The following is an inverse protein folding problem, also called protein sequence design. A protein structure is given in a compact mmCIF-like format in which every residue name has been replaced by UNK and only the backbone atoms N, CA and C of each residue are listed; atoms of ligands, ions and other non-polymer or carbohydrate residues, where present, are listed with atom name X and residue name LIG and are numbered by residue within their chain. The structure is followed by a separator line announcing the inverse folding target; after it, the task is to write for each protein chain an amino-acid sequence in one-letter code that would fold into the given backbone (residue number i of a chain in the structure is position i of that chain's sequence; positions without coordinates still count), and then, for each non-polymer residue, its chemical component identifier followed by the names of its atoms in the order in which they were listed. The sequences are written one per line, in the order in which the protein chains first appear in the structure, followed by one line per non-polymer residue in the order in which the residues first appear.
data_IF_847418469361
#
_entry.id   IF_847418469361
#
_cell.length_a   1.000
_cell.length_b   1.000
_cell.length_c   1.000
_cell.angle_alpha   90.00
_cell.angle_beta   90.00
_cell.angle_gamma   90.00
#
_symmetry.space_group_name_H-M   'P 1'
#
loop_
_entity.id
_entity.type
_entity.pdbx_description
1 polymer ?
#
# COMPACT_ATOMS: atom_id res chain seq x y z
N UNK A 1 9.42 15.91 -25.01
CA UNK A 1 8.54 14.83 -24.77
C UNK A 1 7.90 14.81 -23.14
N UNK A 2 9.22 14.05 -22.39
CA UNK A 2 8.86 14.46 -20.84
C UNK A 2 8.25 15.21 -20.37
N UNK A 3 8.38 16.13 -20.44
CA UNK A 3 8.44 17.87 -19.84
C UNK A 3 6.98 18.26 -20.01
N UNK A 4 5.96 17.91 -21.24
CA UNK A 4 4.72 18.32 -22.02
C UNK A 4 3.72 17.44 -21.18
N UNK A 5 4.41 16.12 -20.88
CA UNK A 5 3.25 14.96 -20.26
C UNK A 5 3.14 15.46 -19.05
N UNK A 6 3.90 16.20 -18.52
CA UNK A 6 3.53 17.19 -16.95
C UNK A 6 3.10 17.51 -16.91
N UNK A 7 3.73 18.73 -17.90
CA UNK A 7 2.56 19.99 -17.90
C UNK A 7 1.12 19.63 -18.22
N UNK A 8 0.75 18.42 -19.13
CA UNK A 8 -0.32 18.29 -19.74
C UNK A 8 -1.13 17.50 -18.74
N UNK A 9 -0.45 16.47 -17.66
CA UNK A 9 -1.20 16.30 -16.12
C UNK A 9 -1.67 17.38 -15.26
N UNK A 10 -0.80 18.60 -15.32
CA UNK A 10 -1.28 19.33 -14.51
C UNK A 10 -1.93 20.44 -14.66
N UNK A 11 -2.20 20.80 -16.06
CA UNK A 11 -3.68 21.56 -16.83
C UNK A 11 -4.54 20.55 -17.02
N UNK A 12 -4.79 19.16 -16.79
CA UNK A 12 -6.19 18.21 -16.20
C UNK A 12 -6.31 18.38 -15.33
N UNK A 13 -5.37 18.02 -13.97
CA UNK A 13 -5.57 18.14 -12.79
C UNK A 13 -6.07 19.34 -12.51
N UNK A 14 -5.14 20.59 -12.98
CA UNK A 14 -5.92 22.22 -12.69
C UNK A 14 -7.45 22.34 -13.07
N UNK A 15 -7.68 21.51 -14.72
CA UNK A 15 -8.85 21.67 -14.72
C UNK A 15 -10.36 21.08 -14.65
N UNK A 16 -9.35 19.87 -13.79
CA UNK A 16 -10.34 19.08 -12.98
C UNK A 16 -10.29 19.37 -10.94
N UNK A 17 -9.52 19.94 -11.02
CA UNK A 17 -9.77 20.74 -9.38
C UNK A 17 -10.64 22.17 -9.46
N UNK A 18 -11.11 23.05 -10.71
CA UNK A 18 -11.94 23.93 -10.83
C UNK A 18 -13.70 23.60 -10.90
N UNK A 19 -13.71 22.08 -10.90
CA UNK A 19 -14.60 21.62 -10.87
C UNK A 19 -14.73 21.09 -9.86
N UNK A 20 -15.83 21.30 -8.40
CA UNK A 20 -15.87 21.15 -7.13
C UNK A 20 -15.10 19.85 -6.62
N UNK A 21 -14.73 20.51 -5.23
CA UNK A 21 -13.83 19.96 -4.43
C UNK A 21 -13.98 18.22 -4.29
N UNK A 22 -13.03 17.21 -4.55
CA UNK A 22 -13.62 15.52 -4.15
C UNK A 22 -14.38 15.67 -3.21
N UNK A 23 -14.26 16.49 -2.14
CA UNK A 23 -14.85 16.19 -0.38
C UNK A 23 -15.82 16.22 -0.84
N UNK A 24 -16.55 17.17 -1.40
CA UNK A 24 -18.28 17.75 -1.70
C UNK A 24 -18.92 16.93 -2.71
N UNK A 25 -18.13 16.09 -3.67
CA UNK A 25 -19.01 15.22 -4.53
C UNK A 25 -19.18 13.67 -3.75
N UNK A 26 -18.47 13.58 -2.66
CA UNK A 26 -18.61 12.51 -1.36
C UNK A 26 -19.71 12.35 -0.42
N UNK A 27 -19.05 14.26 -0.58
CA UNK A 27 -20.33 14.26 0.99
C UNK A 27 -22.05 13.92 0.67
N UNK A 28 -22.46 14.78 -0.57
CA UNK A 28 -23.77 14.54 -1.22
C UNK A 28 -24.29 13.31 -1.60
N UNK A 29 -23.57 12.47 -1.44
CA UNK A 29 -24.11 11.01 -1.75
C UNK A 29 -24.17 10.05 -0.44
N UNK A 30 -23.96 10.17 0.36
CA UNK A 30 -23.84 9.59 1.48
C UNK A 30 -25.32 10.02 2.12
N UNK A 31 -26.05 11.14 1.49
CA UNK A 31 -27.78 11.21 1.94
C UNK A 31 -28.01 10.53 1.49
N UNK A 32 -28.17 9.20 0.44
CA UNK A 32 -28.33 8.31 -0.64
C UNK A 32 -28.44 6.79 -0.29
N UNK A 33 -28.57 6.40 1.14
CA UNK A 33 -28.77 4.81 1.58
C UNK A 33 -27.29 4.35 0.76
N UNK A 34 -26.70 4.21 0.27
CA UNK A 34 -26.20 3.73 -0.37
C UNK A 34 -24.39 3.39 0.61
N UNK A 35 -24.02 1.69 0.42
CA UNK A 35 -22.86 1.06 1.43
C UNK A 35 -21.92 2.06 1.23
N UNK A 36 -21.37 2.52 2.19
CA UNK A 36 -19.98 3.90 1.95
C UNK A 36 -19.08 2.59 1.00
N UNK A 37 -18.11 3.56 0.46
CA UNK A 37 -16.91 3.12 -0.33
C UNK A 37 -16.61 1.89 0.42
N UNK A 38 -16.19 0.67 -0.25
CA UNK A 38 -15.05 -0.40 0.25
C UNK A 38 -13.40 -0.07 0.38
N UNK A 39 -13.36 1.03 -0.05
CA UNK A 39 -11.92 2.10 0.38
C UNK A 39 -12.04 2.44 1.70
N UNK A 40 -13.23 2.66 2.39
CA UNK A 40 -13.70 3.16 3.67
C UNK A 40 -13.96 2.06 4.53
N UNK A 41 -14.58 0.60 3.85
CA UNK A 41 -14.74 -0.21 4.57
C UNK A 41 -13.95 -1.37 5.17
N UNK A 42 -12.73 -1.18 4.19
CA UNK A 42 -11.62 -2.53 4.23
C UNK A 42 -10.08 -1.11 5.12
N UNK A 43 -9.72 -1.74 6.26
CA UNK A 43 -8.59 -1.57 6.85
C UNK A 43 -7.53 -1.69 5.99
N UNK A 44 -7.14 -2.39 5.05
CA UNK A 44 -5.94 -2.64 3.97
C UNK A 44 -6.37 -1.15 2.85
N UNK A 45 -7.39 -0.68 2.99
CA UNK A 45 -7.80 0.67 1.29
C UNK A 45 -7.00 1.50 2.44
N UNK A 46 -7.55 1.57 2.85
CA UNK A 46 -7.36 2.94 4.26
C UNK A 46 -5.90 3.15 4.40
N UNK A 47 -5.63 2.23 4.80
CA UNK A 47 -3.74 1.78 4.94
C UNK A 47 -2.76 2.00 3.92
N UNK A 48 -3.43 1.43 2.89
CA UNK A 48 -2.63 2.07 1.55
C UNK A 48 -3.05 3.16 0.92
N UNK A 49 -3.96 4.16 1.43
CA UNK A 49 -4.09 5.75 1.12
C UNK A 49 -3.01 6.50 2.12
N UNK A 50 -3.06 6.03 3.09
CA UNK A 50 -2.70 6.70 4.25
C UNK A 50 -1.00 6.28 4.09
N UNK A 51 -0.58 5.10 3.71
CA UNK A 51 1.11 5.13 2.95
C UNK A 51 1.45 5.83 2.20
N UNK A 52 0.35 5.82 0.88
CA UNK A 52 0.85 6.90 -0.57
C UNK A 52 0.97 8.13 0.14
N UNK A 53 -0.11 8.78 0.91
CA UNK A 53 0.01 10.14 1.42
C UNK A 53 1.86 10.34 2.29
N UNK A 54 1.89 9.55 2.99
CA UNK A 54 3.28 9.26 3.79
C UNK A 54 4.36 9.70 2.92
N UNK A 55 4.52 8.92 1.58
CA UNK A 55 5.29 8.50 1.00
C UNK A 55 5.72 10.24 -0.55
N UNK A 56 4.00 10.15 -0.82
CA UNK A 56 4.55 11.64 -1.62
C UNK A 56 5.13 12.51 -0.97
N UNK A 57 4.36 12.97 0.50
CA UNK A 57 4.87 13.86 1.12
C UNK A 57 6.35 13.54 1.49
N UNK A 58 6.61 12.74 1.53
CA UNK A 58 8.16 12.23 1.99
C UNK A 58 9.15 12.31 0.76
N UNK A 59 8.86 12.48 -0.49
CA UNK A 59 9.86 12.46 -1.58
C UNK A 59 11.06 13.58 -1.55
N UNK A 60 10.23 14.74 -1.63
CA UNK A 60 11.44 16.02 -1.25
C UNK A 60 12.06 16.00 -0.05
N UNK A 61 11.49 15.67 1.06
CA UNK A 61 12.44 15.28 2.02
C UNK A 61 13.69 14.46 1.85
N UNK A 62 12.93 13.16 1.56
CA UNK A 62 14.85 12.10 1.48
C UNK A 62 14.79 12.71 0.34
N UNK A 63 14.45 13.03 -0.76
CA UNK A 63 15.31 13.17 -2.07
C UNK A 63 16.65 14.50 -2.12
N UNK A 64 16.57 15.19 -1.20
CA UNK A 64 17.28 16.96 -1.01
C UNK A 64 18.06 16.30 -0.51
N UNK A 65 17.99 15.54 0.81
CA UNK A 65 18.73 14.76 1.73
C UNK A 65 19.88 13.49 1.42
N UNK A 66 19.16 12.80 0.63
CA UNK A 66 19.51 11.38 0.82
C UNK A 66 19.59 10.50 -0.34
N UNK A 67 20.47 10.53 -1.04
CA UNK A 67 20.78 10.39 -2.54
C UNK A 67 20.76 8.91 -2.94
N UNK A 68 19.63 8.18 -2.49
CA UNK A 68 19.31 6.75 -2.36
C UNK A 68 17.81 6.35 -2.76
N UNK A 69 17.14 5.75 -3.44
CA UNK A 69 16.19 5.64 -3.75
C UNK A 69 15.16 4.64 -2.84
N UNK A 70 13.97 5.06 -2.38
CA UNK A 70 13.35 4.45 -1.92
C UNK A 70 13.49 3.41 -1.26
N UNK A 71 13.43 2.37 -2.02
CA UNK A 71 13.89 0.80 -1.56
C UNK A 71 15.34 0.44 -0.95
N UNK A 72 16.21 1.47 -1.51
CA UNK A 72 17.32 1.48 -0.91
C UNK A 72 17.34 1.92 0.48
N UNK A 73 16.57 3.32 0.62
CA UNK A 73 16.23 3.59 2.06
C UNK A 73 15.87 3.05 2.92
N UNK A 74 14.54 1.76 2.46
CA UNK A 74 14.01 1.03 3.32
C UNK A 74 14.96 0.04 3.54
N UNK A 75 16.01 -0.41 2.96
CA UNK A 75 16.63 -1.62 3.58
C UNK A 75 17.52 -1.09 4.66
N UNK A 76 18.51 0.13 4.21
CA UNK A 76 18.63 0.74 5.29
C UNK A 76 18.58 0.75 6.44
N UNK A 77 17.36 1.41 6.54
CA UNK A 77 16.34 1.06 8.22
C UNK A 77 16.10 -0.06 8.49
N UNK A 78 15.90 -1.00 7.86
CA UNK A 78 15.26 -2.40 8.21
C UNK A 78 16.32 -2.79 8.82
N UNK A 79 17.82 -2.96 8.39
CA UNK A 79 19.16 -3.41 8.58
C UNK A 79 19.42 -3.32 10.00
N UNK A 80 19.72 -1.54 9.87
CA UNK A 80 19.81 -0.53 11.02
C UNK A 80 19.19 -0.90 12.19
N UNK A 81 17.45 -0.91 12.03
CA UNK A 81 16.68 -1.35 13.25
C UNK A 81 16.70 -2.75 14.02
N UNK A 82 17.37 -3.34 13.16
CA UNK A 82 16.95 -5.06 13.07
C UNK A 82 18.50 -5.72 13.56
N UNK A 83 19.43 -4.76 12.92
CA UNK A 83 20.84 -5.35 13.24
C UNK A 83 21.75 -6.42 12.76
N UNK A 84 20.91 -6.46 11.26
CA UNK A 84 21.02 -7.83 10.54
C UNK A 84 19.95 -8.42 9.78
N UNK A 85 19.54 -8.16 8.35
CA UNK A 85 18.70 -9.47 7.88
C UNK A 85 19.10 -10.25 6.40
N UNK A 86 18.44 -11.27 6.30
CA UNK A 86 18.72 -11.94 5.65
C UNK A 86 17.69 -11.53 4.09
N UNK A 87 18.06 -11.30 2.87
CA UNK A 87 17.19 -11.56 1.64
C UNK A 87 16.02 -11.75 1.42
N UNK A 88 16.12 -12.95 2.22
CA UNK A 88 14.52 -13.78 2.65
C UNK A 88 13.56 -13.28 3.23
N UNK A 89 14.09 -12.54 5.04
CA UNK A 89 13.33 -11.63 5.59
C UNK A 89 12.92 -10.15 5.10
N UNK A 90 14.12 -9.73 4.05
CA UNK A 90 13.67 -8.49 3.67
C UNK A 90 12.43 -8.68 2.37
N UNK A 91 12.40 -9.62 1.36
CA UNK A 91 11.54 -10.00 0.58
C UNK A 91 10.13 -10.26 1.48
N UNK A 92 10.27 -10.72 2.33
CA UNK A 92 9.06 -10.83 3.80
C UNK A 92 8.32 -9.56 4.35
N UNK A 93 9.07 -8.93 4.68
CA UNK A 93 8.72 -7.47 5.32
C UNK A 93 8.97 -6.73 4.07
N UNK A 94 9.28 -6.12 3.58
CA UNK A 94 8.62 -5.44 2.39
C UNK A 94 7.90 -5.70 1.74
N UNK A 95 7.44 -7.00 0.96
CA UNK A 95 6.79 -7.48 -0.09
C UNK A 95 7.31 -6.98 -1.37
N UNK A 96 8.41 -6.86 -1.80
CA UNK A 96 8.90 -6.74 -2.67
C UNK A 96 9.27 -8.03 -3.37
N UNK A 97 9.29 -8.48 -4.38
CA UNK A 97 9.52 -9.44 -5.33
C UNK A 97 11.36 -9.71 -4.69
N UNK A 98 12.20 -10.78 -5.25
CA UNK A 98 13.06 -11.13 -4.76
C UNK A 98 14.60 -10.39 -5.58
N UNK A 99 13.69 -10.40 -7.26
CA UNK A 99 14.70 -9.64 -7.78
C UNK A 99 14.90 -8.23 -7.67
N UNK A 100 13.66 -7.30 -7.49
CA UNK A 100 14.20 -6.06 -7.04
C UNK A 100 14.57 -5.63 -5.39
N UNK A 101 14.45 -6.68 -4.74
CA UNK A 101 15.63 -6.79 -3.77
C UNK A 101 16.68 -7.10 -3.38
N UNK A 102 17.25 -7.98 -4.90
CA UNK A 102 18.21 -8.00 -4.83
C UNK A 102 19.03 -6.75 -5.62
N UNK A 103 18.40 -6.07 -6.65
CA UNK A 103 19.11 -5.45 -7.69
C UNK A 103 19.41 -3.98 -6.29
N UNK A 104 18.47 -3.93 -5.66
CA UNK A 104 18.71 -3.00 -4.48
C UNK A 104 19.29 -2.99 -4.02
N UNK A 105 20.30 -3.96 -3.27
CA UNK A 105 21.23 -4.47 -2.29
C UNK A 105 22.61 -4.30 -3.37
N UNK A 106 22.33 -4.74 -4.28
CA UNK A 106 24.09 -4.30 -5.14
C UNK A 106 24.72 -2.98 -5.20
N UNK A 107 23.74 -2.35 -5.29
CA UNK A 107 24.62 -0.84 -5.26
C UNK A 107 24.50 -0.02 -3.34
N UNK A 108 24.24 -0.74 -2.78
CA UNK A 108 24.60 -0.58 -1.58
C UNK A 108 25.51 -1.47 -1.08
N UNK A 109 26.22 -2.87 -1.43
CA UNK A 109 27.75 -3.17 -1.08
C UNK A 109 28.52 -3.03 -1.86
N UNK A 110 28.28 -2.58 -3.29
CA UNK A 110 29.08 -2.00 -4.17
C UNK A 110 29.75 -0.16 -3.20
N UNK A 111 28.99 0.53 -2.86
CA UNK A 111 29.26 1.73 -1.81
C UNK A 111 29.73 1.31 -0.48
N UNK A 112 30.01 0.15 -0.48
CA UNK A 112 30.62 -0.41 0.93
C UNK A 112 29.83 0.38 2.17
N UNK A 113 28.44 0.46 1.93
CA UNK A 113 27.30 0.56 3.07
C UNK A 113 26.50 -0.50 3.63
N UNK A 114 26.99 -1.42 3.09
CA UNK A 114 26.46 -3.11 3.86
C UNK A 114 27.56 -4.17 3.56
N UNK A 115 26.59 -5.20 4.18
CA UNK A 115 28.21 -6.26 3.58
C UNK A 115 27.29 -7.62 4.09
N UNK A 116 27.76 -8.68 3.60
CA UNK A 116 27.28 -10.10 4.00
C UNK A 116 28.44 -10.91 3.87
N UNK A 117 28.28 -12.08 4.97
CA UNK A 117 29.50 -12.72 5.45
C UNK A 117 29.54 -13.59 4.63
N UNK A 118 28.86 -14.43 3.82
CA UNK A 118 28.31 -15.30 3.09
C UNK A 118 27.17 -15.21 2.29
N UNK A 119 26.90 -15.82 1.09
CA UNK A 119 25.86 -16.62 0.64
C UNK A 119 24.67 -16.93 1.44
N UNK A 120 23.31 -16.13 1.66
CA UNK A 120 22.36 -16.04 2.01
C UNK A 120 22.56 -15.85 3.69
N UNK A 121 23.60 -15.50 3.88
CA UNK A 121 23.80 -14.68 5.50
C UNK A 121 23.16 -13.34 5.31
N UNK A 122 22.77 -13.28 6.83
CA UNK A 122 22.15 -12.00 7.54
C UNK A 122 23.57 -10.60 6.87
N UNK A 123 22.58 -9.65 6.06
CA UNK A 123 23.25 -8.50 5.30
C UNK A 123 23.17 -7.65 7.14
N UNK A 124 24.59 -6.55 6.87
CA UNK A 124 24.29 -6.01 8.34
C UNK A 124 25.56 -4.76 7.67
N UNK A 125 24.75 -3.41 8.31
CA UNK A 125 25.22 -1.78 8.22
C UNK A 125 26.65 -1.55 8.64
N UNK A 126 27.60 -1.77 7.80
CA UNK A 126 29.04 -0.80 7.31
C UNK A 126 29.15 0.49 8.61
N UNK A 127 30.03 0.75 8.93
CA UNK A 127 30.08 2.09 9.44
C UNK A 127 29.96 3.33 8.46
N UNK A 128 30.15 3.18 7.44
CA UNK A 128 29.55 4.59 6.44
C UNK A 128 27.83 4.16 6.18
N UNK A 129 27.12 3.00 6.15
CA UNK A 129 25.97 2.73 6.41
C UNK A 129 25.43 3.04 7.81
N UNK A 130 25.77 2.77 8.40
CA UNK A 130 25.08 3.10 10.01
C UNK A 130 25.29 5.07 10.08
N UNK A 131 26.17 5.39 9.25
CA UNK A 131 26.00 6.91 9.06
C UNK A 131 24.92 7.47 8.22
N UNK A 132 24.82 6.76 7.17
CA UNK A 132 23.87 6.96 6.68
C UNK A 132 22.38 6.40 7.31
N UNK A 133 22.08 5.33 8.28
CA UNK A 133 21.13 5.23 8.74
C UNK A 133 20.61 6.09 9.80
N UNK A 134 21.75 6.80 10.24
CA UNK A 134 21.56 7.89 11.53
C UNK A 134 20.66 9.00 11.08
N UNK A 135 21.17 9.48 9.96
CA UNK A 135 20.69 10.68 9.09
C UNK A 135 19.59 10.34 9.05
N UNK A 136 18.77 9.14 8.04
CA UNK A 136 17.38 8.53 7.63
C UNK A 136 16.82 8.32 8.96
N UNK A 137 17.37 8.22 9.63
CA UNK A 137 16.71 8.18 11.60
C UNK A 137 15.72 9.63 11.87
N UNK A 138 16.90 10.59 11.81
CA UNK A 138 16.55 12.06 12.14
C UNK A 138 15.55 12.44 11.43
N UNK A 139 15.84 12.17 10.23
CA UNK A 139 14.20 12.95 9.09
C UNK A 139 13.10 12.01 9.30
N UNK A 140 13.35 10.75 9.87
CA UNK A 140 12.37 9.50 9.69
C UNK A 140 11.54 10.30 11.34
N UNK A 141 12.14 10.38 12.38
CA UNK A 141 11.56 10.55 13.70
C UNK A 141 11.09 11.94 13.54
N UNK A 142 11.35 13.22 12.95
CA UNK A 142 10.90 14.32 12.60
C UNK A 142 9.61 13.93 11.88
N UNK A 143 9.62 13.23 11.05
CA UNK A 143 8.45 13.09 10.11
C UNK A 143 7.20 12.27 11.14
N UNK A 144 7.81 11.02 11.90
CA UNK A 144 7.14 10.14 12.47
C UNK A 144 6.00 10.95 13.38
N UNK A 145 7.20 12.08 13.80
CA UNK A 145 6.16 13.10 14.96
C UNK A 145 5.42 14.06 14.51
N UNK A 146 5.41 14.47 13.07
CA UNK A 146 4.73 15.27 12.82
C UNK A 146 3.40 14.68 12.50
N UNK A 147 3.56 13.02 11.28
CA UNK A 147 2.58 12.02 11.00
C UNK A 147 1.99 11.82 12.60
N UNK A 148 2.31 11.95 13.78
CA UNK A 148 1.46 11.26 14.84
C UNK A 148 0.96 12.73 15.66
N UNK A 149 1.34 13.52 15.19
CA UNK A 149 0.86 15.10 15.78
C UNK A 149 -0.89 15.31 16.30
N UNK A 150 -0.87 15.73 17.80
CA UNK A 150 -2.22 15.38 18.24
C UNK A 150 -2.68 13.85 18.45
N UNK A 151 -1.89 12.99 18.57
CA UNK A 151 -2.62 11.75 19.05
C UNK A 151 -2.01 11.26 20.35
N UNK A 152 -2.64 11.25 21.36
CA UNK A 152 -2.33 10.88 22.75
C UNK A 152 -1.22 9.50 22.78
N UNK A 153 -0.34 9.52 23.78
CA UNK A 153 0.75 8.70 23.92
C UNK A 153 0.47 7.27 24.44
N UNK A 154 -0.74 7.15 24.77
CA UNK A 154 -1.32 5.95 25.02
C UNK A 154 -2.08 5.28 23.78
N UNK A 155 -2.86 6.21 23.42
CA UNK A 155 -3.54 5.81 22.43
C UNK A 155 -2.65 5.34 21.32
N UNK A 156 -1.65 6.55 20.79
CA UNK A 156 -0.22 5.54 20.11
C UNK A 156 0.30 4.29 20.30
N UNK A 157 0.84 3.69 21.67
CA UNK A 157 1.11 2.89 21.65
C UNK A 157 0.00 2.06 21.84
N UNK A 158 -1.58 1.97 22.19
CA UNK A 158 -2.22 1.04 22.12
C UNK A 158 -2.30 0.47 20.07
N UNK A 159 -2.52 1.87 19.30
CA UNK A 159 -2.75 1.52 17.85
C UNK A 159 -1.71 0.68 17.20
N UNK A 160 -0.14 1.16 17.97
CA UNK A 160 0.76 0.17 17.91
C UNK A 160 0.70 -1.15 17.78
N UNK A 161 0.46 -1.19 18.86
CA UNK A 161 0.22 -3.05 19.58
C UNK A 161 -0.70 -3.91 18.62
N UNK A 162 -1.76 -2.85 18.01
CA UNK A 162 -2.64 -3.82 17.30
C UNK A 162 -2.09 -3.62 15.99
N UNK A 163 -1.18 -2.63 15.74
CA UNK A 163 -1.01 -2.68 14.07
C UNK A 163 0.39 -4.14 14.11
N UNK A 164 0.62 -4.47 15.32
CA UNK A 164 1.61 -5.55 15.16
C UNK A 164 0.36 -7.29 15.25
N UNK A 165 -0.31 -7.18 16.04
CA UNK A 165 -1.36 -8.06 16.33
C UNK A 165 -1.87 -8.32 14.98
N UNK A 166 -2.44 -7.62 13.96
CA UNK A 166 -2.91 -7.65 12.62
C UNK A 166 -2.02 -7.95 11.79
N UNK A 167 -0.63 -7.49 12.30
CA UNK A 167 0.34 -7.64 11.20
C UNK A 167 0.73 -9.44 11.37
N UNK A 168 0.32 -9.69 12.56
CA UNK A 168 0.61 -11.57 12.90
C UNK A 168 -0.61 -12.01 12.23
N UNK A 169 -1.51 -11.83 12.34
CA UNK A 169 -3.10 -12.17 11.70
C UNK A 169 -2.60 -12.25 9.99
N UNK A 170 -2.48 -11.16 9.79
CA UNK A 170 -2.09 -10.89 8.05
C UNK A 170 -1.21 -11.71 7.67
N UNK A 171 -0.17 -12.16 8.14
CA UNK A 171 0.57 -13.15 7.77
C UNK A 171 0.31 -14.64 8.14
N UNK A 172 -0.45 -15.24 9.03
CA UNK A 172 -1.34 -16.45 9.07
C UNK A 172 -1.83 -16.37 7.94
N UNK A 173 -2.89 -15.20 7.48
CA UNK A 173 -3.44 -15.65 6.14
C UNK A 173 -3.06 -14.92 5.25
N UNK A 174 -1.73 -14.81 5.01
CA UNK A 174 -0.74 -15.30 4.13
C UNK A 174 -0.32 -16.64 4.10
N UNK A 175 0.26 -17.24 4.87
CA UNK A 175 0.63 -18.67 4.84
C UNK A 175 -0.41 -19.36 4.41
N UNK A 176 -2.08 -19.31 4.98
CA UNK A 176 -2.54 -20.13 4.42
C UNK A 176 -3.22 -20.13 2.90
N UNK A 177 -3.31 -18.80 2.75
CA UNK A 177 -3.22 -18.65 1.60
C UNK A 177 -2.43 -19.15 0.31
N UNK A 178 -1.13 -18.86 0.98
CA UNK A 178 -0.41 -19.96 -0.08
C UNK A 178 -0.40 -20.84 -0.38
N UNK A 179 -1.05 -21.67 0.80
CA UNK A 179 -1.11 -23.20 0.91
C UNK A 179 -2.20 -23.77 -0.10
N UNK A 180 -3.31 -22.70 0.00
CA UNK A 180 -4.26 -22.82 -0.83
C UNK A 180 -3.78 -22.86 -2.35
N UNK A 181 -3.42 -21.40 -2.89
CA UNK A 181 -2.80 -21.53 -3.68
C UNK A 181 -2.12 -22.51 -4.60
N UNK A 182 -0.62 -22.97 -3.64
CA UNK A 182 -0.62 -24.38 -4.33
C UNK A 182 -1.14 -25.46 -4.28
N UNK A 183 -2.02 -25.82 -3.51
CA UNK A 183 -3.21 -26.89 -3.59
C UNK A 183 -3.70 -26.95 -5.19
N UNK A 184 -4.26 -25.73 -5.40
CA UNK A 184 -5.07 -25.28 -6.42
C UNK A 184 -3.89 -24.81 -8.18
N UNK A 185 -2.28 -25.44 -7.79
CA UNK A 185 -1.69 -25.10 -8.48
C UNK A 185 -1.65 -23.63 -9.07
N UNK A 186 -2.08 -22.55 -8.84
CA UNK A 186 -2.23 -21.40 -8.51
C UNK A 186 -0.37 -20.58 -8.69
N UNK A 187 0.41 -21.38 -7.42
CA UNK A 187 2.05 -21.02 -7.81
C UNK A 187 2.71 -23.02 -7.34
N UNK A 188 3.70 -22.72 -8.10
CA UNK A 188 4.91 -23.82 -7.75
C UNK A 188 4.67 -23.76 -6.08
N UNK A 189 4.81 -25.48 -5.76
CA UNK A 189 4.72 -26.14 -4.67
C UNK A 189 6.57 -25.99 -3.87
N UNK A 190 6.56 -24.74 -3.03
CA UNK A 190 8.31 -24.23 -2.06
C UNK A 190 7.66 -23.57 -1.36
N UNK A 191 8.71 -23.72 -0.39
CA UNK A 191 8.89 -23.52 1.07
C UNK A 191 7.84 -22.83 2.05
N UNK A 192 7.52 -23.13 3.18
CA UNK A 192 6.62 -22.47 4.59
C UNK A 192 6.51 -21.26 3.67
N UNK A 193 5.70 -20.25 3.63
CA UNK A 193 5.64 -19.08 4.25
C UNK A 193 6.57 -19.11 5.38
N UNK A 194 7.31 -17.58 5.43
CA UNK A 194 8.08 -17.04 6.89
C UNK A 194 6.73 -16.49 7.53
N UNK A 195 6.72 -17.12 8.93
CA UNK A 195 6.08 -16.36 10.03
C UNK A 195 5.87 -14.85 9.79
N UNK A 196 4.64 -14.10 10.66
CA UNK A 196 5.06 -13.28 10.64
C UNK A 196 6.67 -12.52 11.23
N UNK A 197 7.36 -11.97 10.75
CA UNK A 197 8.70 -11.05 11.42
C UNK A 197 8.48 -10.88 12.91
N UNK A 198 8.97 -11.39 13.91
CA UNK A 198 9.09 -10.36 15.24
C UNK A 198 9.86 -9.67 15.15
N UNK A 199 9.78 -8.08 14.90
CA UNK A 199 10.79 -7.05 15.12
C UNK A 199 11.45 -7.27 15.41
N UNK A 200 12.83 -7.72 15.61
CA UNK A 200 14.12 -8.25 16.12
C UNK A 200 13.89 -6.27 17.27
N UNK A 201 14.80 -7.12 18.24
CA UNK A 201 14.96 -6.32 19.18
C UNK A 201 16.67 -5.67 18.32
N UNK A 202 16.79 -4.31 18.60
CA UNK A 202 18.03 -3.42 17.90
C UNK A 202 19.23 -4.62 18.47
N UNK A 203 20.42 -4.76 17.91
CA UNK A 203 21.50 -5.26 18.19
C UNK A 203 22.19 -4.95 19.55
N UNK A 204 21.59 -4.10 20.40
CA UNK A 204 21.74 -4.23 21.79
C UNK A 204 20.76 -5.06 22.67
N UNK A 205 19.48 -5.44 22.02
CA UNK A 205 18.31 -6.11 22.84
C UNK A 205 17.26 -5.03 22.97
N UNK A 206 17.62 -3.70 22.59
CA UNK A 206 16.40 -2.83 22.91
C UNK A 206 15.22 -2.80 21.60
N UNK A 207 14.42 -2.34 22.59
CA UNK A 207 13.44 -2.20 21.05
C UNK A 207 13.49 -1.36 20.43
N UNK A 208 13.63 -0.49 18.99
CA UNK A 208 13.92 -0.11 18.11
C UNK A 208 12.77 1.02 18.49
N UNK A 209 13.70 2.53 19.25
CA UNK A 209 12.12 3.76 18.99
C UNK A 209 11.29 3.34 17.76
N UNK A 210 10.02 3.15 18.00
CA UNK A 210 8.98 2.35 16.92
C UNK A 210 8.78 3.92 16.23
N UNK A 211 9.54 3.77 14.72
CA UNK A 211 8.58 4.72 14.07
C UNK A 211 7.67 3.77 13.51
N UNK A 212 6.29 4.68 13.29
CA UNK A 212 4.93 3.89 13.10
C UNK A 212 5.35 3.59 11.45
N UNK A 213 5.59 4.13 10.38
CA UNK A 213 5.68 4.00 9.44
C UNK A 213 6.20 2.48 8.71
N UNK A 214 7.25 1.82 9.39
CA UNK A 214 7.51 0.77 8.89
C UNK A 214 6.84 -0.31 9.11
N UNK A 215 5.79 -0.25 10.82
CA UNK A 215 5.14 -1.20 11.07
C UNK A 215 3.79 -1.45 10.36
N UNK A 216 3.52 -0.24 9.59
CA UNK A 216 2.38 0.17 8.44
C UNK A 216 2.08 -0.68 7.15
N UNK A 217 3.85 -0.39 6.87
CA UNK A 217 4.08 -1.11 5.43
C UNK A 217 4.25 -2.02 5.56
N UNK A 218 4.65 -3.11 6.99
CA UNK A 218 4.48 -4.37 7.12
C UNK A 218 3.46 -5.24 7.18
N UNK A 219 2.24 -4.48 7.75
CA UNK A 219 0.73 -4.88 7.75
C UNK A 219 0.63 -5.06 6.45
N UNK A 220 0.53 -3.42 5.54
CA UNK A 220 0.00 -3.36 3.91
C UNK A 220 1.05 -4.52 3.42
N UNK A 221 1.90 -5.17 3.17
CA UNK A 221 2.89 -5.88 2.66
C UNK A 221 1.99 -7.00 2.49
N UNK A 222 1.59 -7.87 3.57
CA UNK A 222 0.86 -9.07 4.29
C UNK A 222 -0.12 -8.92 4.03
N UNK A 223 -1.09 -7.93 3.88
CA UNK A 223 -2.28 -7.84 3.12
C UNK A 223 -2.50 -7.90 1.79
N UNK A 224 -1.54 -7.15 0.73
CA UNK A 224 -1.76 -7.19 -0.23
C UNK A 224 -1.13 -8.52 -0.84
N UNK A 225 0.00 -9.19 -0.47
CA UNK A 225 0.51 -10.69 -1.02
C UNK A 225 -0.95 -11.48 -0.74
N UNK A 226 -1.47 -11.73 0.39
CA UNK A 226 -2.47 -12.56 1.15
C UNK A 226 -3.76 -12.38 -0.27
N UNK A 227 -4.13 -10.79 -0.14
CA UNK A 227 -5.20 -10.50 -1.08
C UNK A 227 -5.30 -11.28 -2.46
N UNK A 228 -3.92 -11.07 -3.28
CA UNK A 228 -3.51 -11.29 -4.42
C UNK A 228 -3.35 -12.25 -4.43
N UNK A 229 -2.59 -13.44 -3.78
CA UNK A 229 -3.08 -14.84 -4.08
C UNK A 229 -4.14 -15.44 -3.96
N UNK A 230 -5.20 -14.98 -3.08
CA UNK A 230 -6.83 -15.01 -2.56
C UNK A 230 -7.46 -14.70 -4.25
N UNK A 231 -6.93 -13.63 -4.63
CA UNK A 231 -7.83 -13.16 -5.84
C UNK A 231 -7.51 -13.66 -7.45
N UNK A 232 -6.45 -14.37 -7.37
CA UNK A 232 -5.73 -15.37 -8.35
C UNK A 232 -6.30 -16.00 -8.07
N UNK A 233 -6.38 -16.68 -6.73
CA UNK A 233 -7.11 -18.13 -7.09
C UNK A 233 -8.50 -18.53 -6.75
N UNK A 234 -8.67 -17.58 -6.65
CA UNK A 234 -10.43 -17.60 -6.32
C UNK A 234 -11.04 -17.22 -8.13
N UNK A 235 -10.53 -16.17 -8.78
CA UNK A 235 -11.42 -15.08 -9.81
C UNK A 235 -10.25 -15.42 -10.84
N UNK A 236 -9.03 -15.74 -10.90
CA UNK A 236 -8.21 -15.44 -12.31
C UNK A 236 -7.54 -13.85 -12.45
N UNK A 237 -8.21 -13.23 -11.69
CA UNK A 237 -7.47 -11.60 -12.35
C UNK A 237 -6.16 -11.25 -11.52
N UNK A 238 -5.56 -10.84 -11.97
CA UNK A 238 -4.30 -10.14 -11.41
C UNK A 238 -4.95 -8.69 -10.60
N UNK A 239 -4.00 -8.89 -10.05
CA UNK A 239 -4.53 -7.33 -8.81
C UNK A 239 -4.97 -6.44 -9.68
N UNK A 240 -4.38 -6.15 -10.47
CA UNK A 240 -4.45 -4.51 -11.47
C UNK A 240 -5.84 -4.78 -12.03
N UNK A 241 -6.04 -6.23 -12.42
CA UNK A 241 -7.55 -6.32 -12.96
C UNK A 241 -8.89 -5.99 -12.04
N UNK A 242 -8.27 -6.93 -10.99
CA UNK A 242 -8.92 -6.67 -9.46
C UNK A 242 -9.29 -5.12 -9.26
N UNK A 243 -8.19 -4.42 -8.98
CA UNK A 243 -9.06 -2.78 -8.48
C UNK A 243 -9.35 -2.10 -9.68
N UNK A 244 -9.46 -1.94 -10.74
CA UNK A 244 -9.61 -1.31 -12.03
C UNK A 244 -11.57 -1.94 -11.75
N UNK A 245 -11.89 -3.42 -12.00
CA UNK A 245 -12.98 -4.12 -11.53
C UNK A 245 -13.54 -3.37 -10.37
N UNK A 246 -13.28 -3.16 -9.23
CA UNK A 246 -13.27 -2.55 -8.22
C UNK A 246 -13.66 -1.30 -8.33
N UNK A 247 -13.28 -0.21 -8.82
CA UNK A 247 -13.73 1.06 -8.70
C UNK A 247 -14.57 1.70 -9.67
N UNK A 248 -15.15 0.64 -11.05
CA UNK A 248 -16.22 -0.03 -12.01
C UNK A 248 -16.94 -0.10 -11.20
N UNK A 249 -17.02 -0.94 -10.12
CA UNK A 249 -18.26 -1.84 -9.69
C UNK A 249 -19.03 -0.67 -8.40
N UNK A 250 -17.65 -0.30 -7.96
CA UNK A 250 -18.35 0.83 -6.78
C UNK A 250 -19.32 2.18 -6.91
N UNK A 251 -18.59 2.75 -8.19
CA UNK A 251 -19.40 3.83 -8.29
C UNK A 251 -19.34 4.16 -9.81
N UNK A 252 -20.16 3.01 -10.54
CA UNK A 252 -20.82 3.26 -11.37
C UNK A 252 -21.29 4.40 -12.30
N UNK A 253 -21.66 4.96 -13.39
CA UNK A 253 -20.64 5.01 -14.42
C UNK A 253 -19.18 5.96 -14.23
N UNK A 254 -18.29 5.02 -14.11
CA UNK A 254 -16.91 6.06 -14.07
C UNK A 254 -16.49 6.46 -15.34
N UNK A 255 -15.67 7.33 -15.60
CA UNK A 255 -15.11 8.20 -16.99
C UNK A 255 -13.71 7.53 -17.12
N UNK A 256 -13.73 7.08 -18.19
CA UNK A 256 -12.19 6.51 -18.40
C UNK A 256 -10.93 7.04 -18.07
N UNK A 257 -11.29 8.67 -18.27
CA UNK A 257 -10.28 9.98 -18.09
C UNK A 257 -10.07 10.03 -16.16
N UNK A 258 -10.90 9.46 -15.86
CA UNK A 258 -11.50 9.76 -14.35
C UNK A 258 -10.34 8.28 -13.16
N UNK A 259 -10.97 7.09 -14.22
CA UNK A 259 -10.32 5.87 -13.44
C UNK A 259 -8.62 5.67 -14.12
N UNK A 260 -8.26 6.94 -14.94
CA UNK A 260 -6.32 6.81 -15.19
C UNK A 260 -6.06 7.14 -14.04
N UNK A 261 -6.27 8.51 -13.72
CA UNK A 261 -6.27 9.15 -12.55
C UNK A 261 -5.92 8.56 -11.45
N UNK A 262 -7.33 8.11 -11.22
CA UNK A 262 -7.24 6.82 -9.66
C UNK A 262 -6.02 5.83 -9.52
N UNK A 263 -5.93 5.52 -10.58
CA UNK A 263 -5.04 4.45 -10.79
C UNK A 263 -3.79 4.82 -10.75
N UNK A 264 -3.16 5.83 -11.00
CA UNK A 264 -1.82 6.74 -11.06
C UNK A 264 -1.10 5.58 -11.72
N UNK A 265 -1.58 5.13 -12.89
CA UNK A 265 -1.00 4.30 -13.80
C UNK A 265 -0.32 4.95 -15.11
N UNK A 266 -0.11 4.76 -16.03
CA UNK A 266 0.48 5.14 -17.46
C UNK A 266 -1.12 4.43 -18.33
N UNK A 267 -1.45 5.08 -18.85
CA UNK A 267 -3.32 5.37 -19.92
C UNK A 267 -3.15 4.27 -21.01
N UNK A 268 -1.50 3.63 -20.91
CA UNK A 268 -1.63 2.15 -22.05
C UNK A 268 -1.88 0.98 -21.18
N UNK A 269 -1.34 0.63 -20.00
CA UNK A 269 -1.54 0.04 -18.76
C UNK A 269 -3.34 -0.42 -18.40
N UNK A 270 -3.80 0.88 -18.19
CA UNK A 270 -5.63 0.84 -18.07
C UNK A 270 -6.09 0.71 -19.34
N UNK A 271 -6.01 1.40 -20.06
CA UNK A 271 -6.38 1.18 -21.37
C UNK A 271 -6.50 -0.16 -21.62
N UNK A 272 -5.30 -0.85 -21.14
CA UNK A 272 -5.51 -2.74 -21.71
C UNK A 272 -6.55 -3.66 -20.93
N UNK A 273 -6.09 -3.09 -19.93
CA UNK A 273 -7.11 -3.45 -18.54
C UNK A 273 -8.53 -3.71 -18.92
N UNK A 274 -8.62 -2.61 -19.49
CA UNK A 274 -10.01 -2.01 -19.26
C UNK A 274 -10.66 -2.65 -21.05
N UNK A 275 -9.43 -2.69 -21.36
CA UNK A 275 -10.47 -3.55 -22.90
C UNK A 275 -9.89 -4.92 -22.47
N UNK A 276 -9.42 -6.03 -21.71
CA UNK A 276 -9.48 -7.30 -20.98
C UNK A 276 -10.61 -7.19 -20.71
N UNK A 277 -11.17 -6.32 -19.31
CA UNK A 277 -12.23 -6.90 -19.10
C UNK A 277 -13.95 -6.93 -19.69
N UNK A 278 -13.76 -5.86 -20.75
CA UNK A 278 -14.85 -5.73 -21.37
C UNK A 278 -14.98 -7.09 -22.44
N UNK A 279 -13.48 -7.45 -23.13
CA UNK A 279 -13.67 -8.80 -23.79
C UNK A 279 -14.16 -10.07 -23.00
N UNK A 280 -13.52 -10.12 -21.76
CA UNK A 280 -14.25 -10.95 -20.43
C UNK A 280 -15.72 -10.43 -20.06
N UNK A 281 -16.56 -9.84 -21.23
CA UNK A 281 -18.03 -9.53 -20.90
C UNK A 281 -18.16 -9.05 -19.30
N UNK A 282 -17.42 -8.42 -18.45
CA UNK A 282 -17.42 -7.87 -17.15
C UNK A 282 -17.62 -6.20 -17.10
N UNK A 283 -17.31 -5.47 -17.88
CA UNK A 283 -17.71 -4.14 -17.93
C UNK A 283 -17.97 -3.64 -19.40
N UNK A 284 -18.55 -2.76 -19.76
CA UNK A 284 -19.10 -2.25 -20.82
C UNK A 284 -18.77 -0.61 -21.54
N UNK A 285 -18.73 -0.51 -22.15
CA UNK A 285 -17.98 1.13 -22.29
C UNK A 285 -19.32 2.04 -23.29
N UNK A 286 -20.06 2.51 -22.77
CA UNK A 286 -20.74 3.68 -23.03
C UNK A 286 -20.40 5.46 -23.53
N UNK A 287 -20.68 5.54 -24.62
CA UNK A 287 -20.12 7.03 -25.54
C UNK A 287 -21.65 8.25 -25.37
N UNK A 288 -21.97 8.38 -24.29
CA UNK A 288 -23.32 9.22 -24.30
C UNK A 288 -23.17 10.36 -25.09
N UNK A 289 -24.18 10.68 -25.69
CA UNK A 289 -24.26 11.17 -27.34
C UNK A 289 -23.66 13.07 -27.01
N UNK A 290 -24.10 13.45 -25.61
CA UNK A 290 -23.50 14.64 -25.49
C UNK A 290 -22.54 14.81 -24.31
N UNK A 291 -21.56 13.45 -23.90
CA UNK A 291 -20.21 13.63 -23.44
C UNK A 291 -19.17 13.47 -24.52
N UNK A 292 -18.10 13.75 -24.59
CA UNK A 292 -17.11 13.03 -25.90
C UNK A 292 -15.97 11.93 -24.52
N UNK A 293 -16.88 11.74 -23.36
CA UNK A 293 -16.28 11.00 -22.43
C UNK A 293 -16.77 9.53 -22.44
N UNK A 294 -15.70 8.12 -22.19
CA UNK A 294 -15.48 6.99 -22.45
C UNK A 294 -16.16 6.85 -21.11
N UNK A 295 -17.19 6.23 -20.80
CA UNK A 295 -17.96 5.79 -19.42
C UNK A 295 -17.94 4.50 -19.51
N UNK A 296 -17.36 4.15 -18.17
CA UNK A 296 -17.64 2.61 -17.88
C UNK A 296 -18.54 1.97 -16.70
N UNK A 297 -19.07 1.09 -17.02
CA UNK A 297 -20.16 0.59 -16.27
C UNK A 297 -19.76 -1.02 -16.27
N UNK A 298 -20.35 -1.91 -15.35
CA UNK A 298 -19.92 -3.30 -14.93
C UNK A 298 -21.47 -3.45 -15.64
N UNK A 299 -21.08 -4.83 -16.56
CA UNK A 299 -22.55 -5.74 -17.05
C UNK A 299 -23.10 -5.95 -15.82
N UNK A 300 -23.70 -7.04 -16.06
CA UNK A 300 -24.81 -7.47 -14.91
C UNK A 300 -23.55 -8.89 -14.40
N UNK A 301 -23.19 -9.60 -15.55
CA UNK A 301 -21.95 -10.49 -14.92
C UNK A 301 -20.70 -10.19 -14.80
N UNK A 302 -20.16 -8.37 -14.88
CA UNK A 302 -19.57 -7.75 -14.29
C UNK A 302 -20.04 -7.50 -12.78
N UNK A 303 -21.15 -7.28 -12.56
CA UNK A 303 -21.38 -6.41 -11.17
C UNK A 303 -21.53 -7.75 -10.13
N UNK A 304 -21.92 -8.97 -10.69
CA UNK A 304 -22.23 -10.57 -9.86
C UNK A 304 -20.87 -10.87 -9.70
N UNK A 305 -19.60 -10.63 -10.66
CA UNK A 305 -18.54 -11.28 -10.64
C UNK A 305 -17.58 -9.78 -9.04
N UNK A 306 -18.06 -8.53 -9.53
CA UNK A 306 -17.67 -7.74 -8.01
C UNK A 306 -18.28 -8.00 -6.46
N UNK A 307 -19.37 -9.13 -6.59
CA UNK A 307 -20.08 -8.73 -5.46
C UNK A 307 -19.56 -10.16 -4.89
N UNK A 308 -19.23 -11.01 -5.24
CA UNK A 308 -18.26 -12.08 -5.11
C UNK A 308 -16.86 -11.68 -4.66
N UNK A 309 -16.19 -10.87 -5.42
CA UNK A 309 -14.83 -10.12 -4.79
C UNK A 309 -14.95 -9.73 -3.38
N UNK A 310 -15.99 -8.65 -3.27
CA UNK A 310 -16.66 -7.99 -1.81
C UNK A 310 -16.96 -8.81 -0.65
N UNK A 311 -17.76 -9.99 -1.23
CA UNK A 311 -17.74 -10.92 -0.34
C UNK A 311 -16.42 -11.58 0.43
N UNK A 312 -15.52 -12.18 -0.75
CA UNK A 312 -14.13 -12.77 -0.53
C UNK A 312 -13.33 -11.09 0.46
N UNK A 313 -13.09 -10.48 0.32
CA UNK A 313 -12.56 -9.05 0.50
C UNK A 313 -13.64 -8.95 2.09
N UNK A 314 -14.59 -9.26 2.13
CA UNK A 314 -15.14 -9.07 3.42
C UNK A 314 -14.36 -10.48 4.54
N UNK A 315 -15.07 -11.40 3.72
CA UNK A 315 -14.61 -12.62 4.52
C UNK A 315 -13.44 -12.69 5.51
N UNK A 316 -12.22 -12.52 4.17
CA UNK A 316 -10.84 -11.56 5.30
C UNK A 316 -10.61 -10.54 5.97
N UNK A 317 -11.22 -9.71 5.83
CA UNK A 317 -11.40 -8.46 6.53
C UNK A 317 -11.93 -9.11 7.80
N UNK A 318 -13.06 -9.79 8.09
CA UNK A 318 -13.13 -10.43 9.51
C UNK A 318 -12.50 -11.18 10.31
N UNK A 319 -11.66 -12.07 9.05
CA UNK A 319 -10.62 -13.40 9.52
C UNK A 319 -9.12 -12.22 10.25
N UNK A 320 -9.13 -10.97 9.84
CA UNK A 320 -8.27 -10.45 10.01
C UNK A 320 -8.42 -9.60 11.59
N UNK A 321 -9.76 -9.42 11.77
CA UNK A 321 -10.12 -8.45 12.73
C UNK A 321 -10.29 -9.68 13.67
N UNK A 322 -10.22 -11.15 14.15
CA UNK A 322 -10.31 -12.19 14.66
C UNK A 322 -9.88 -11.65 16.20
N UNK A 323 -10.73 -12.14 17.05
CA UNK A 323 -10.19 -11.70 18.34
C UNK A 323 -10.54 -10.08 18.90
N UNK A 324 -10.87 -9.35 18.03
CA UNK A 324 -10.84 -7.96 18.52
C UNK A 324 -12.59 -7.44 18.63
N UNK A 325 -13.12 -6.84 19.37
CA UNK A 325 -14.13 -5.79 19.64
C UNK A 325 -14.61 -4.49 18.47
N UNK A 326 -15.78 -4.68 17.99
CA UNK A 326 -16.11 -3.33 17.47
C UNK A 326 -15.71 -2.13 18.22
N UNK A 327 -15.20 -1.98 19.04
CA UNK A 327 -14.72 -0.59 19.63
C UNK A 327 -13.58 -0.65 19.39
N UNK A 328 -12.52 -1.96 19.26
CA UNK A 328 -11.38 -1.96 19.27
C UNK A 328 -11.11 -1.64 17.08
N UNK A 329 -12.03 -2.02 16.66
CA UNK A 329 -11.98 -1.84 15.47
C UNK A 329 -12.15 -0.15 15.20
N UNK A 330 -13.11 0.13 15.58
CA UNK A 330 -13.47 1.42 15.51
C UNK A 330 -12.10 2.40 16.32
N UNK A 331 -12.04 2.43 17.06
CA UNK A 331 -10.18 3.04 17.37
C UNK A 331 -9.27 3.03 16.40
N UNK A 332 -9.28 1.68 16.07
CA UNK A 332 -7.87 1.78 15.19
C UNK A 332 -8.33 2.21 13.86
N UNK A 333 -9.55 2.40 13.26
CA UNK A 333 -10.06 3.38 12.30
C UNK A 333 -9.87 4.51 12.52
N UNK A 334 -10.79 5.44 13.38
CA UNK A 334 -10.35 6.56 13.88
C UNK A 334 -8.69 7.52 13.34
N UNK A 335 -7.90 5.59 14.33
CA UNK A 335 -6.33 6.53 14.31
C UNK A 335 -6.10 6.33 13.16
N UNK A 336 -5.95 5.93 12.28
CA UNK A 336 -5.61 5.60 10.74
C UNK A 336 -6.44 7.13 9.63
N UNK A 337 -7.77 7.62 10.15
CA UNK A 337 -8.05 8.78 9.45
C UNK A 337 -7.50 9.78 10.26
N UNK A 338 -7.32 10.36 11.33
CA UNK A 338 -6.25 11.19 12.14
C UNK A 338 -4.79 11.33 11.39
N UNK A 339 -4.51 10.09 11.65
CA UNK A 339 -3.27 10.31 10.46
C UNK A 339 -3.01 10.19 9.26
N UNK A 340 -3.96 10.32 8.67
CA UNK A 340 -4.29 10.52 7.21
C UNK A 340 -4.37 12.37 7.07
N UNK A 341 -5.05 12.51 7.74
CA UNK A 341 -5.31 14.35 8.16
C UNK A 341 -3.86 14.76 8.21
N UNK A 342 -3.16 14.11 9.19
CA UNK A 342 -2.11 14.77 9.14
C UNK A 342 -0.79 14.43 7.99
N UNK A 343 -0.89 13.09 7.39
CA UNK A 343 -0.13 13.33 6.28
C UNK A 343 -0.16 13.98 4.85
N UNK A 344 -2.37 14.34 5.09
CA UNK A 344 -2.67 15.27 4.04
C UNK A 344 -1.84 17.10 4.42
N UNK A 345 -1.32 17.41 5.41
CA UNK A 345 -1.22 18.63 5.96
C UNK A 345 0.44 18.40 5.61
N UNK A 346 1.10 17.44 6.23
CA UNK A 346 2.35 17.18 5.99
C UNK A 346 2.83 17.52 4.21
N UNK A 347 1.91 16.77 3.66
CA UNK A 347 1.55 16.90 1.48
C UNK A 347 1.58 18.54 1.38
N UNK A 348 0.48 19.31 1.86
CA UNK A 348 0.66 20.44 1.81
C UNK A 348 1.54 21.17 1.84
N UNK A 349 2.04 21.21 3.01
CA UNK A 349 3.49 21.95 4.07
C UNK A 349 4.42 21.85 2.76
N UNK A 350 4.54 20.53 2.03
CA UNK A 350 5.87 20.17 1.21
C UNK A 350 5.27 21.06 -0.10
N UNK A 351 4.52 20.63 -0.67
CA UNK A 351 3.87 21.39 -2.45
C UNK A 351 4.35 23.32 -1.82
N UNK A 352 3.78 23.77 -0.80
CA UNK A 352 4.35 25.11 -0.33
C UNK A 352 5.74 25.69 -0.32
N UNK A 353 6.70 25.02 0.04
CA UNK A 353 8.02 25.21 0.10
C UNK A 353 8.80 24.61 -0.85
#
# INVERSE_FOLDING_TARGET
MRALDRLYNVAILKRLCEERTLAELIDEKVAGGTRAPMHERLVGARLFGLIRLVRESGVHAYEREIGYKEIQRQLIIMIGVTGGLSSHEIVSLTGHEKAQVSRAIKPLEEAGLIERERLRAKLTLLPPGKKIFDRIMTISRARDAALTAGIEADDLKRFIAMTEELTRHAATLYAEERRLSAEAGVIGACSAAAGPPAWPTGPDGRKPTPLLTPKLISLIAYLKRSAMLAYQRSHGLSHFQWQVLAIIGETPPVPLARLIVMMGRDKSQVGRTVAHLEQAGLIERTRPTRRRDIMLEPTAKGADFFQSLYDLAMRREDALWSGHDAAGRAFYIATIDRLTVNARDMLEKEEAA
#
